data_IF_709470633538
#
_entry.id   IF_709470633538
#
_cell.length_a   1.000
_cell.length_b   1.000
_cell.length_c   1.000
_cell.angle_alpha   90.00
_cell.angle_beta   90.00
_cell.angle_gamma   90.00
#
_symmetry.space_group_name_H-M   'P 1'
#
loop_
_entity.id
_entity.type
_entity.pdbx_description
1 polymer ?
#
# COMPACT_ATOMS: atom_id res chain seq x y z
N UNK A 1 1.83 -3.03 1.27
CA UNK A 1 1.87 -2.18 -0.62
C UNK A 1 1.89 -1.09 -0.66
N UNK A 2 2.54 -1.08 -2.21
CA UNK A 2 3.02 0.19 -2.46
C UNK A 2 2.62 0.03 -4.38
N UNK A 3 2.48 1.65 -4.72
CA UNK A 3 2.50 1.27 -6.15
C UNK A 3 1.51 2.77 -6.58
N UNK A 4 1.37 3.22 -7.93
CA UNK A 4 0.53 3.95 -8.49
C UNK A 4 -1.36 4.29 -7.86
N UNK A 5 -2.24 5.12 -8.20
CA UNK A 5 -2.99 5.62 -8.19
C UNK A 5 -4.09 4.77 -8.64
N UNK A 6 -5.13 4.25 -8.59
CA UNK A 6 -5.37 2.98 -9.27
C UNK A 6 -5.22 1.80 -9.96
N UNK A 7 -3.56 1.48 -9.69
CA UNK A 7 -3.12 0.31 -9.27
C UNK A 7 -3.89 -0.71 -8.78
N UNK A 8 -5.37 -0.91 -7.84
CA UNK A 8 -5.31 -1.91 -7.40
C UNK A 8 -5.27 -2.34 -5.95
N UNK A 9 -4.20 -1.73 -5.21
CA UNK A 9 -3.58 -1.80 -4.13
C UNK A 9 -5.13 -2.06 -3.32
N UNK A 10 -5.95 -1.14 -3.14
CA UNK A 10 -7.12 -0.76 -1.75
C UNK A 10 -8.39 -2.15 -2.15
N UNK A 11 -8.39 -2.88 -3.22
CA UNK A 11 -9.07 -3.94 -3.83
C UNK A 11 -8.26 -4.75 -3.61
N UNK A 12 -6.97 -5.37 -3.80
CA UNK A 12 -6.38 -6.41 -3.03
C UNK A 12 -6.25 -6.46 -1.59
N UNK A 13 -5.82 -5.38 -1.02
CA UNK A 13 -6.04 -4.95 0.50
C UNK A 13 -7.60 -5.58 1.24
N UNK A 14 -8.49 -5.19 0.44
CA UNK A 14 -10.00 -5.60 1.11
C UNK A 14 -10.36 -7.15 0.85
N UNK A 15 -9.69 -7.51 -0.30
CA UNK A 15 -9.53 -9.64 -0.54
C UNK A 15 -9.39 -9.99 0.49
N UNK A 16 -7.83 -9.52 0.83
CA UNK A 16 -6.69 -9.84 1.84
C UNK A 16 -7.68 -10.07 3.45
N UNK A 17 -7.89 -9.07 3.61
CA UNK A 17 -9.15 -8.39 4.84
C UNK A 17 -10.12 -9.71 5.42
N UNK A 18 -11.26 -9.63 4.18
CA UNK A 18 -11.34 -10.84 4.27
C UNK A 18 -11.24 -12.19 4.44
N UNK A 19 -10.28 -12.55 3.47
CA UNK A 19 -9.63 -13.68 4.00
C UNK A 19 -9.16 -14.19 5.25
N UNK A 20 -8.12 -12.70 6.25
CA UNK A 20 -7.65 -12.78 7.19
C UNK A 20 -8.85 -13.03 8.59
N UNK A 21 -9.91 -12.61 7.75
CA UNK A 21 -11.09 -12.40 8.86
C UNK A 21 -11.94 -13.72 9.05
N UNK A 22 -12.04 -14.94 7.97
CA UNK A 22 -12.05 -15.76 7.76
C UNK A 22 -11.60 -16.81 8.35
N UNK A 23 -10.07 -17.05 8.84
CA UNK A 23 -9.16 -17.47 9.68
C UNK A 23 -9.16 -17.46 10.98
N UNK A 24 -9.60 -16.40 11.31
CA UNK A 24 -9.93 -15.84 12.70
C UNK A 24 -8.46 -16.00 13.47
N UNK A 25 -7.42 -16.17 13.15
CA UNK A 25 -6.39 -16.55 13.64
C UNK A 25 -5.83 -14.88 14.10
N UNK A 26 -5.79 -14.35 13.72
CA UNK A 26 -5.26 -12.61 14.40
C UNK A 26 -6.79 -11.46 14.46
N UNK A 27 -5.99 -10.30 15.11
CA UNK A 27 -7.17 -9.22 14.78
C UNK A 27 -6.48 -8.45 13.48
N UNK A 28 -7.31 -8.13 12.60
CA UNK A 28 -6.81 -7.39 11.09
C UNK A 28 -7.32 -5.95 11.18
N UNK A 29 -6.54 -5.18 10.95
CA UNK A 29 -6.64 -3.93 10.47
C UNK A 29 -6.15 -3.48 9.27
N UNK A 30 -6.98 -2.66 8.67
CA UNK A 30 -6.67 -1.80 7.12
C UNK A 30 -6.74 -0.69 7.22
N UNK A 31 -4.89 0.29 7.17
CA UNK A 31 -4.90 1.28 7.01
C UNK A 31 -4.59 1.52 5.92
N UNK A 32 -5.64 1.62 4.74
CA UNK A 32 -5.93 2.36 3.58
C UNK A 32 -5.50 3.81 3.43
N UNK A 33 -5.04 4.13 1.80
CA UNK A 33 -4.75 5.81 2.03
C UNK A 33 -5.50 6.72 2.30
N UNK A 34 -6.62 6.65 1.99
CA UNK A 34 -7.93 7.50 2.16
C UNK A 34 -8.51 7.20 3.58
N UNK A 35 -8.74 6.37 4.27
CA UNK A 35 -8.92 6.37 5.68
C UNK A 35 -7.77 6.95 6.32
N UNK A 36 -6.79 6.62 6.15
CA UNK A 36 -5.31 7.39 6.76
C UNK A 36 -5.21 8.75 6.27
N UNK A 37 -5.73 9.35 5.67
CA UNK A 37 -5.73 11.00 5.45
C UNK A 37 -6.58 11.68 5.60
N UNK A 38 -8.01 10.44 5.63
CA UNK A 38 -9.24 11.25 6.49
C UNK A 38 -8.74 11.72 8.10
N UNK A 39 -8.30 10.60 8.85
CA UNK A 39 -8.54 10.83 10.30
C UNK A 39 -7.18 10.84 11.12
N UNK A 40 -6.48 10.28 10.08
CA UNK A 40 -4.35 10.62 11.15
C UNK A 40 -3.62 11.57 10.56
N UNK A 41 -4.19 12.28 9.03
CA UNK A 41 -3.02 13.49 8.29
C UNK A 41 -4.01 13.89 7.35
N UNK A 42 -4.87 14.55 7.86
CA UNK A 42 -6.04 15.37 6.98
C UNK A 42 -5.75 17.00 6.96
N UNK A 43 -4.62 17.35 7.48
CA UNK A 43 -3.68 18.55 7.70
C UNK A 43 -2.21 18.52 6.38
N UNK A 44 -2.38 17.31 6.34
CA UNK A 44 -1.30 17.00 4.97
C UNK A 44 -1.41 16.96 3.86
N UNK A 45 -0.56 17.99 3.57
CA UNK A 45 -0.67 18.12 1.81
C UNK A 45 -0.10 17.17 1.16
N UNK A 46 0.30 17.51 -0.73
CA UNK A 46 0.75 16.31 -1.26
C UNK A 46 2.25 16.58 -1.28
N UNK A 47 3.09 17.44 -0.26
CA UNK A 47 4.61 17.53 -1.38
C UNK A 47 5.36 16.16 -0.26
N UNK A 48 6.69 16.31 -0.73
CA UNK A 48 7.82 15.26 -0.63
C UNK A 48 7.31 14.57 0.94
N UNK A 49 7.80 15.67 1.53
CA UNK A 49 7.99 16.03 2.96
C UNK A 49 6.51 15.13 3.66
N UNK A 50 5.23 15.96 3.28
CA UNK A 50 3.78 15.32 3.73
C UNK A 50 3.62 13.74 3.31
N UNK A 51 4.19 13.59 2.41
CA UNK A 51 3.86 12.08 1.76
C UNK A 51 4.91 11.30 2.68
N UNK A 52 5.77 11.47 2.52
CA UNK A 52 6.78 10.71 3.45
C UNK A 52 6.29 10.82 5.07
N UNK A 53 6.09 11.88 5.54
CA UNK A 53 5.27 11.69 7.07
C UNK A 53 4.10 11.26 7.10
N UNK A 54 2.95 11.02 6.20
CA UNK A 54 1.79 10.08 6.01
C UNK A 54 2.22 8.49 6.28
N UNK A 55 3.33 8.56 5.23
CA UNK A 55 3.72 6.86 5.10
C UNK A 55 4.26 6.52 6.69
N UNK A 56 5.17 7.08 6.93
CA UNK A 56 6.08 7.04 8.36
C UNK A 56 4.81 6.84 9.55
N UNK A 57 4.09 7.92 9.80
CA UNK A 57 2.79 7.69 10.16
C UNK A 57 2.00 6.13 10.47
N UNK A 58 1.72 5.74 9.21
CA UNK A 58 0.79 4.50 9.03
C UNK A 58 1.90 3.43 9.41
N UNK A 59 2.97 3.53 9.09
CA UNK A 59 4.21 2.66 9.57
C UNK A 59 4.25 2.67 11.26
N UNK A 60 4.08 3.77 12.03
CA UNK A 60 3.89 4.00 13.19
C UNK A 60 2.76 2.98 13.78
N UNK A 61 1.51 3.51 13.32
CA UNK A 61 0.47 2.16 13.26
C UNK A 61 0.52 1.45 13.23
N UNK A 62 1.07 0.67 11.82
CA UNK A 62 1.14 -0.83 11.86
C UNK A 62 2.16 -1.39 12.56
N UNK A 63 3.55 -0.70 13.08
CA UNK A 63 3.96 -1.06 14.61
C UNK A 63 3.30 -1.47 15.80
N UNK A 64 2.51 -0.59 15.95
CA UNK A 64 1.76 -0.60 17.17
C UNK A 64 1.08 -1.93 17.61
N UNK A 65 0.32 -1.79 16.04
CA UNK A 65 -1.08 -3.48 15.81
C UNK A 65 0.10 -4.63 15.38
N UNK A 66 1.44 -4.71 14.72
CA UNK A 66 2.53 -5.71 14.80
C UNK A 66 2.82 -6.38 16.26
N UNK A 67 3.12 -5.49 17.19
CA UNK A 67 3.75 -5.20 18.91
C UNK A 67 2.38 -5.95 19.51
N UNK A 68 0.95 -5.90 18.92
CA UNK A 68 -0.11 -6.80 19.89
C UNK A 68 -0.67 -7.58 19.24
N UNK A 69 0.53 -8.07 18.08
CA UNK A 69 0.02 -9.31 17.61
C UNK A 69 -0.99 -9.26 16.42
N UNK A 70 -1.21 -7.98 16.13
CA UNK A 70 -2.14 -7.93 14.94
C UNK A 70 -1.83 -8.33 13.79
N UNK A 71 -2.53 -8.13 12.31
CA UNK A 71 -1.86 -7.91 11.10
C UNK A 71 -2.67 -6.51 10.54
N UNK A 72 -1.05 -5.63 10.11
CA UNK A 72 -1.54 -4.60 9.68
C UNK A 72 -1.49 -4.38 7.78
N UNK A 73 -2.85 -3.92 7.45
CA UNK A 73 -2.84 -4.17 6.13
C UNK A 73 -2.94 -2.73 5.47
N UNK A 74 -1.35 -2.70 4.24
CA UNK A 74 -1.67 -0.84 4.39
C UNK A 74 -1.31 -1.30 2.63
N UNK A 75 -2.05 0.06 2.69
CA UNK A 75 -1.98 0.09 1.39
C UNK A 75 -2.16 1.61 0.55
N UNK A 76 -1.02 2.70 1.18
CA UNK A 76 -0.57 3.87 0.67
C UNK A 76 -0.42 4.01 -0.42
N UNK A 77 -0.05 5.41 -1.15
CA UNK A 77 0.73 5.11 -3.06
C UNK A 77 2.19 4.61 -2.26
N UNK A 78 3.17 5.15 -0.99
CA UNK A 78 4.41 5.06 -0.68
C UNK A 78 5.28 4.94 -1.55
N UNK A 79 5.34 6.50 -2.57
CA UNK A 79 6.40 6.66 -3.70
C UNK A 79 7.87 7.11 -3.09
N UNK A 80 8.14 6.96 -2.05
CA UNK A 80 9.37 7.06 -1.92
C UNK A 80 10.15 6.28 -1.12
N UNK A 81 11.22 5.72 -1.49
CA UNK A 81 11.76 4.49 -1.07
C UNK A 81 12.38 4.76 0.70
N UNK A 82 12.88 5.75 0.76
CA UNK A 82 12.99 6.65 2.14
C UNK A 82 12.14 6.29 3.25
N UNK A 83 10.44 6.42 2.65
CA UNK A 83 9.88 6.34 3.70
C UNK A 83 9.12 4.75 3.93
N UNK A 84 9.60 3.94 3.31
CA UNK A 84 9.02 2.46 3.17
C UNK A 84 10.48 1.81 4.04
N UNK A 85 11.48 1.88 4.04
CA UNK A 85 12.68 1.73 4.47
C UNK A 85 12.77 1.59 5.85
N UNK A 86 12.22 3.13 6.39
CA UNK A 86 11.74 3.87 7.86
C UNK A 86 10.74 2.74 8.39
N UNK A 87 9.55 2.48 7.45
CA UNK A 87 9.12 1.70 8.06
C UNK A 87 9.20 0.39 8.42
N UNK A 88 9.75 0.04 7.23
CA UNK A 88 10.43 -1.71 7.21
C UNK A 88 11.15 -1.67 8.68
N UNK A 89 12.01 -1.13 8.60
CA UNK A 89 13.16 -0.56 10.22
C UNK A 89 12.58 -1.04 11.17
N UNK A 90 11.13 -0.13 11.23
CA UNK A 90 10.22 0.01 12.78
C UNK A 90 9.73 -0.49 13.15
N UNK A 91 8.76 -1.41 11.75
CA UNK A 91 7.85 -2.71 11.93
C UNK A 91 8.43 -3.98 12.08
N UNK A 92 9.65 -4.60 11.55
CA UNK A 92 10.90 -5.24 11.83
C UNK A 92 11.35 -5.90 13.11
N UNK A 93 11.45 -4.67 14.08
CA UNK A 93 11.71 -5.03 15.74
C UNK A 93 10.55 -5.68 16.00
N UNK A 94 9.13 -5.76 15.67
CA UNK A 94 8.25 -6.32 16.55
C UNK A 94 7.88 -7.67 15.44
N UNK A 95 8.07 -7.66 14.35
CA UNK A 95 7.48 -8.92 13.47
C UNK A 95 7.65 -8.87 11.71
N UNK A 96 6.80 -9.27 10.90
CA UNK A 96 6.83 -9.57 9.82
C UNK A 96 6.88 -8.10 8.86
N UNK A 97 7.25 -8.23 7.91
CA UNK A 97 7.41 -6.56 7.45
C UNK A 97 7.41 -7.33 5.36
N UNK A 98 6.24 -7.29 4.58
CA UNK A 98 6.02 -7.56 3.56
C UNK A 98 5.82 -6.46 2.28
N UNK A 99 6.41 -6.07 1.28
CA UNK A 99 6.33 -4.77 0.85
C UNK A 99 5.83 -5.83 -0.69
N UNK A 100 4.65 -5.50 -0.61
CA UNK A 100 3.93 -6.21 -2.03
C UNK A 100 4.04 -4.71 -2.87
N UNK A 101 4.95 -4.52 -3.90
CA UNK A 101 4.47 -3.76 -5.18
C UNK A 101 3.31 -3.97 -6.32
N UNK A 102 2.59 -3.21 -6.17
CA UNK A 102 1.56 -3.46 -7.07
C UNK A 102 1.64 -3.01 -8.21
N UNK A 103 2.37 -3.24 -9.35
CA UNK A 103 3.40 -2.95 -10.60
C UNK A 103 2.36 -2.64 -11.60
N UNK A 104 1.45 -1.83 -11.68
CA UNK A 104 0.42 -1.79 -12.55
C UNK A 104 0.86 -0.91 -13.44
N UNK A 105 1.05 -0.89 -14.51
CA UNK A 105 1.60 0.33 -15.89
C UNK A 105 0.78 1.67 -15.22
N UNK A 106 1.40 2.66 -15.74
CA UNK A 106 1.08 4.25 -14.83
C UNK A 106 -0.67 4.29 -16.04
N UNK A 107 -0.13 4.24 -17.70
CA UNK A 107 -1.52 4.17 -18.57
C UNK A 107 -2.62 3.45 -18.60
N UNK A 108 -2.35 2.15 -17.65
CA UNK A 108 -3.55 1.40 -17.41
C UNK A 108 -4.32 2.53 -16.07
N UNK A 109 -3.39 2.43 -15.31
CA UNK A 109 -3.95 3.36 -14.02
C UNK A 109 -4.45 4.97 -14.78
N UNK A 110 -3.94 5.18 -15.31
CA UNK A 110 -4.97 6.72 -15.92
C UNK A 110 -6.10 6.70 -16.89
N UNK A 111 -5.83 5.31 -17.39
CA UNK A 111 -7.35 4.72 -18.00
C UNK A 111 -8.41 4.27 -16.91
N UNK A 112 -7.94 3.51 -15.72
CA UNK A 112 -9.10 3.35 -14.78
C UNK A 112 -9.19 4.57 -14.22
N UNK A 113 -8.53 5.96 -13.88
CA UNK A 113 -8.67 6.98 -13.08
C UNK A 113 -9.69 6.95 -12.08
N UNK A 114 -10.41 6.12 -11.59
CA UNK A 114 -11.37 6.10 -10.75
C UNK A 114 -11.76 7.24 -9.49
N UNK A 115 -10.65 8.35 -9.33
CA UNK A 115 -10.73 9.40 -8.34
C UNK A 115 -10.75 10.91 -9.27
N UNK A 116 -10.32 10.53 -10.67
CA UNK A 116 -10.29 11.61 -11.77
C UNK A 116 -9.21 12.36 -11.24
N UNK A 117 -8.09 11.92 -10.78
CA UNK A 117 -6.97 12.36 -10.05
C UNK A 117 -6.19 12.59 -11.87
N UNK A 118 -5.86 11.54 -12.40
CA UNK A 118 -5.16 11.31 -13.81
C UNK A 118 -5.46 12.41 -14.58
N UNK A 119 -6.98 12.54 -14.91
CA UNK A 119 -7.60 13.61 -16.12
C UNK A 119 -7.48 14.99 -15.35
N UNK A 120 -7.16 15.24 -13.91
CA UNK A 120 -6.97 16.56 -13.42
C UNK A 120 -6.18 16.97 -13.53
N UNK A 121 -4.73 16.16 -13.32
CA UNK A 121 -3.72 16.32 -14.01
C UNK A 121 -2.75 16.97 -15.03
N UNK A 122 -3.74 16.22 -16.16
CA UNK A 122 -3.70 16.08 -17.76
C UNK A 122 -3.90 17.63 -17.85
N UNK A 123 -5.09 17.82 -17.38
CA UNK A 123 -5.70 18.76 -17.72
C UNK A 123 -4.81 20.10 -16.93
N UNK A 124 -3.80 20.48 -15.33
CA UNK A 124 -3.28 21.00 -14.81
C UNK A 124 -3.85 21.55 -14.01
N UNK A 125 -5.36 21.26 -13.55
CA UNK A 125 -5.60 21.77 -12.28
C UNK A 125 -5.20 21.38 -11.08
N UNK A 126 -4.95 19.95 -11.22
CA UNK A 126 -3.72 19.52 -9.89
C UNK A 126 -2.20 19.43 -10.08
N UNK A 127 -1.85 19.86 -9.13
CA UNK A 127 -0.30 19.48 -9.03
C UNK A 127 0.08 18.32 -8.41
N UNK A 128 1.79 17.57 -8.82
CA UNK A 128 2.18 16.93 -7.04
C UNK A 128 1.23 15.41 -7.79
N UNK A 129 0.72 15.11 -8.86
CA UNK A 129 -0.11 13.61 -8.90
C UNK A 129 1.38 12.77 -8.91
N UNK A 130 1.43 11.70 -8.37
CA UNK A 130 2.31 10.80 -8.45
C UNK A 130 2.02 9.89 -9.97
N UNK A 131 3.42 9.83 -10.67
CA UNK A 131 3.45 8.79 -11.75
C UNK A 131 3.15 10.26 -13.12
N UNK A 132 3.15 11.52 -12.68
CA UNK A 132 3.14 12.34 -13.54
C UNK A 132 3.33 13.63 -12.80
N UNK A 133 3.45 14.48 -12.51
CA UNK A 133 4.01 15.54 -12.03
C UNK A 133 5.09 15.26 -10.53
N UNK A 134 4.87 14.04 -9.90
CA UNK A 134 5.59 13.58 -8.46
C UNK A 134 5.98 12.11 -9.28
N UNK A 135 7.28 11.99 -8.96
CA UNK A 135 7.83 10.30 -9.14
C UNK A 135 7.20 9.29 -8.41
N UNK A 136 7.72 8.07 -8.63
CA UNK A 136 7.00 7.04 -7.97
C UNK A 136 8.29 6.44 -7.82
N UNK A 137 9.68 6.16 -6.99
CA UNK A 137 10.70 5.50 -7.14
C UNK A 137 9.89 3.46 -6.79
N UNK A 138 9.94 3.10 -7.21
CA UNK A 138 9.31 1.65 -7.88
C UNK A 138 10.50 0.81 -6.66
N UNK A 139 9.85 -0.06 -5.82
CA UNK A 139 10.91 -0.70 -4.77
C UNK A 139 11.48 -1.89 -5.46
N UNK A 140 13.21 -1.56 -5.08
CA UNK A 140 14.03 -2.38 -5.68
C UNK A 140 14.05 -4.02 -5.27
N UNK A 141 13.59 -4.52 -4.15
CA UNK A 141 13.44 -5.40 -3.62
C UNK A 141 12.41 -5.58 -2.74
N UNK A 142 10.99 -5.78 -3.72
CA UNK A 142 9.99 -5.80 -2.98
C UNK A 142 10.18 -7.61 -2.54
N UNK A 143 9.28 -7.89 -1.48
CA UNK A 143 9.10 -9.74 -1.45
C UNK A 143 7.85 -10.15 -2.24
N UNK A 144 7.30 -9.33 -2.71
CA UNK A 144 6.17 -9.47 -3.56
C UNK A 144 5.50 -8.52 -5.11
N UNK A 145 5.73 -8.83 -6.27
CA UNK A 145 5.62 -8.10 -7.15
C UNK A 145 3.95 -8.21 -7.77
N UNK A 146 2.64 -8.06 -8.05
CA UNK A 146 1.92 -8.00 -8.93
C UNK A 146 1.38 -7.31 -9.62
N UNK A 147 1.70 -7.46 -10.72
CA UNK A 147 0.52 -6.95 -11.73
C UNK A 147 -0.68 -7.60 -11.94
N UNK A 148 -2.03 -6.37 -11.67
CA UNK A 148 -3.33 -6.43 -11.89
C UNK A 148 -3.79 -5.91 -13.25
N UNK A 149 -2.93 -5.99 -14.58
CA UNK A 149 -3.12 -6.40 -16.10
C UNK A 149 -3.02 -8.01 -16.42
N UNK A 150 -2.49 -9.05 -15.81
CA UNK A 150 -2.44 -9.74 -15.77
C UNK A 150 -3.21 -11.16 -14.89
N UNK A 151 -3.44 -10.63 -13.77
CA UNK A 151 -4.26 -11.52 -13.31
C UNK A 151 -5.58 -10.19 -12.31
N UNK A 152 -6.51 -11.15 -11.63
CA UNK A 152 -7.62 -11.11 -10.94
C UNK A 152 -7.19 -10.42 -8.98
N UNK A 153 -7.99 -9.87 -9.22
CA UNK A 153 -7.60 -9.38 -7.47
C UNK A 153 -7.78 -10.61 -6.19
N UNK A 154 -8.38 -12.01 -6.69
CA UNK A 154 -8.47 -13.04 -6.41
C UNK A 154 -6.96 -14.38 -6.38
N UNK A 155 -6.76 -14.22 -7.40
CA UNK A 155 -5.18 -14.71 -7.95
C UNK A 155 -3.89 -13.25 -7.20
N UNK A 156 -4.22 -12.61 -6.79
CA UNK A 156 -3.11 -11.19 -6.39
C UNK A 156 -3.20 -11.91 -4.90
N UNK A 157 -4.56 -11.76 -4.47
CA UNK A 157 -4.16 -12.28 -2.77
C UNK A 157 -3.88 -13.72 -2.40
N UNK A 158 -4.11 -14.82 -3.48
CA UNK A 158 -3.81 -16.08 -3.58
C UNK A 158 -1.96 -15.79 -3.35
N UNK A 159 -1.23 -15.40 -4.28
CA UNK A 159 -0.02 -15.23 -4.63
C UNK A 159 0.51 -14.68 -3.08
N UNK A 160 -0.06 -13.44 -2.58
CA UNK A 160 0.69 -12.83 -1.30
C UNK A 160 0.29 -14.60 0.12
N UNK A 161 -1.04 -14.99 -0.28
CA UNK A 161 -0.94 -16.19 0.71
C UNK A 161 -0.19 -16.81 0.88
N UNK A 162 0.10 -18.14 -0.63
CA UNK A 162 0.87 -18.83 -0.96
C UNK A 162 2.71 -18.23 0.03
N UNK A 163 2.68 -17.08 -0.39
CA UNK A 163 4.34 -16.17 0.02
C UNK A 163 4.52 -16.20 1.65
N UNK A 164 2.92 -15.60 2.13
CA UNK A 164 3.01 -15.92 4.15
C UNK A 164 3.20 -17.29 4.38
N UNK A 165 2.75 -18.22 3.88
CA UNK A 165 2.33 -19.97 4.21
C UNK A 165 3.93 -20.24 3.84
N UNK A 166 5.07 -19.85 2.72
CA UNK A 166 5.99 -20.37 2.56
C UNK A 166 7.24 -19.86 3.46
N UNK A 167 6.75 -18.51 4.23
CA UNK A 167 7.30 -17.83 4.90
C UNK A 167 7.38 -18.19 6.48
N UNK A 168 6.03 -18.96 6.82
CA UNK A 168 5.45 -19.71 7.81
C UNK A 168 4.55 -18.63 8.69
N UNK A 169 4.13 -17.56 8.07
CA UNK A 169 3.30 -16.35 8.60
C UNK A 169 1.56 -16.70 8.73
N UNK A 170 1.59 -17.76 7.94
CA UNK A 170 0.12 -18.42 8.36
C UNK A 170 0.15 -20.05 8.10
N UNK A 171 -0.53 -20.48 8.53
CA UNK A 171 -0.67 -21.83 8.53
C UNK A 171 -1.41 -22.52 7.32
#
# INVERSE_FOLDING_TARGET
MTGLSGSGKSTIAKVLMVRFMEMRDRPVTLLDGDIVRKNLSSELTFSREHRNLNVTRIGFVASEITKNGGIALCAPIAPYEVSRQANRKLISRYGGYIEVHVATPLEVCEQRDRKGLYAKARSGIIKGVTGVSDPYEPPENPEIVIDTTKMTPAEAVQEIFLYLEEQGYVA
#
